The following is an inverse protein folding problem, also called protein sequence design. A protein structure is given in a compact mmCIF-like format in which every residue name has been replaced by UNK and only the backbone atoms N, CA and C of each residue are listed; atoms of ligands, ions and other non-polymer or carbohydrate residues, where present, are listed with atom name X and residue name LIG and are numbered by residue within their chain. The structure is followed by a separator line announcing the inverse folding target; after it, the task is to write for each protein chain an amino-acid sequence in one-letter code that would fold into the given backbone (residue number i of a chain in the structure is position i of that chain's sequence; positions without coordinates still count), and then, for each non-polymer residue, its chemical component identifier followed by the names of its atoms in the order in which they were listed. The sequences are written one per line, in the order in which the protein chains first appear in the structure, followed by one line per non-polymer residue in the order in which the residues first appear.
data_IF_713574345560
#
_entry.id   IF_713574345560
#
_cell.length_a   1.000
_cell.length_b   1.000
_cell.length_c   1.000
_cell.angle_alpha   90.00
_cell.angle_beta   90.00
_cell.angle_gamma   90.00
#
_symmetry.space_group_name_H-M   'P 1'
#
loop_
_entity.id
_entity.type
_entity.pdbx_description
1 polymer ?
#
# COMPACT_ATOMS: atom_id res chain seq x y z
N UNK A 1 -12.88 -4.67 29.84
CA UNK A 1 -12.49 -3.66 29.06
C UNK A 1 -12.23 -4.63 28.46
N UNK A 2 -13.06 -5.16 26.73
CA UNK A 2 -11.80 -5.99 25.97
C UNK A 2 -11.87 -5.09 24.95
N UNK A 3 -10.18 -5.34 24.69
CA UNK A 3 -9.71 -4.37 23.26
C UNK A 3 -10.42 -5.39 21.99
N UNK A 4 -11.76 -4.42 21.47
CA UNK A 4 -12.29 -5.53 20.52
C UNK A 4 -11.25 -5.25 19.56
N UNK A 5 -10.88 -6.03 19.05
CA UNK A 5 -9.48 -6.74 18.02
C UNK A 5 -10.27 -6.54 16.70
N UNK A 6 -11.23 -5.72 16.15
CA UNK A 6 -11.98 -6.12 15.19
C UNK A 6 -10.83 -6.29 13.48
N UNK A 7 -11.16 -7.67 14.01
CA UNK A 7 -10.68 -8.16 12.50
C UNK A 7 -11.14 -8.11 11.43
N UNK A 8 -11.49 -7.42 10.86
CA UNK A 8 -12.30 -7.13 9.50
C UNK A 8 -11.10 -8.21 8.75
N UNK A 9 -12.51 -9.06 7.99
CA UNK A 9 -11.62 -9.65 7.55
C UNK A 9 -10.98 -8.78 6.02
N UNK A 10 -9.99 -9.70 5.31
CA UNK A 10 -9.21 -9.38 4.64
C UNK A 10 -9.93 -8.83 3.42
N UNK A 11 -10.99 -9.67 3.22
CA UNK A 11 -11.99 -9.15 2.34
C UNK A 11 -12.49 -7.63 2.55
N UNK A 12 -12.98 -7.46 3.70
CA UNK A 12 -13.51 -6.26 4.30
C UNK A 12 -12.69 -5.40 4.13
N UNK A 13 -11.35 -5.79 4.26
CA UNK A 13 -10.22 -4.38 4.44
C UNK A 13 -10.20 -3.90 2.84
N UNK A 14 -9.72 -4.93 2.19
CA UNK A 14 -9.46 -5.03 0.79
C UNK A 14 -10.89 -3.97 -0.47
N UNK A 15 -12.02 -3.88 0.33
CA UNK A 15 -12.76 -3.47 -0.01
C UNK A 15 -13.36 -2.09 0.28
N UNK A 16 -13.01 -1.89 2.22
CA UNK A 16 -12.45 -0.82 2.12
C UNK A 16 -11.48 0.21 1.76
N UNK A 17 -10.25 -0.32 1.05
CA UNK A 17 -9.10 0.14 0.84
C UNK A 17 -9.37 0.57 -0.87
N UNK A 18 -9.82 0.12 -1.27
CA UNK A 18 -10.67 0.28 -3.00
C UNK A 18 -11.08 1.35 -3.38
N UNK A 19 -11.93 1.65 -2.18
CA UNK A 19 -13.12 2.77 -2.57
C UNK A 19 -12.95 3.88 -1.24
N UNK A 20 -11.52 4.01 -0.86
CA UNK A 20 -11.16 5.24 -0.20
C UNK A 20 -11.03 6.78 -0.12
N UNK A 21 -10.51 6.40 -1.25
CA UNK A 21 -9.87 7.45 -2.03
C UNK A 21 -8.66 8.09 -1.39
N UNK A 22 -8.07 7.60 0.06
CA UNK A 22 -7.47 8.00 1.10
C UNK A 22 -6.06 7.20 0.70
N UNK A 23 -5.19 7.15 1.60
CA UNK A 23 -3.54 6.25 1.22
C UNK A 23 -3.85 5.48 2.86
N UNK A 24 -4.69 4.44 2.75
CA UNK A 24 -5.00 3.20 3.68
C UNK A 24 -4.20 1.71 3.16
N UNK A 25 -4.10 1.61 1.89
CA UNK A 25 -3.11 0.17 1.48
C UNK A 25 -2.38 1.09 0.60
N UNK A 26 -1.28 -0.25 0.14
CA UNK A 26 0.13 -0.20 -0.49
C UNK A 26 0.27 -1.55 -1.10
N UNK A 27 1.07 -1.19 -2.32
CA UNK A 27 1.46 -2.81 -2.77
C UNK A 27 2.75 -2.66 -3.10
N UNK A 28 3.63 -3.11 -2.90
CA UNK A 28 5.06 -3.48 -4.19
C UNK A 28 5.20 -5.00 -4.44
N UNK A 29 4.51 -4.96 -5.68
CA UNK A 29 4.41 -6.05 -6.35
C UNK A 29 5.72 -6.41 -7.34
N UNK A 30 6.27 -7.29 -7.42
CA UNK A 30 7.61 -7.53 -8.37
C UNK A 30 6.64 -7.89 -10.21
N UNK A 31 7.97 -7.56 -10.73
CA UNK A 31 7.41 -7.56 -12.36
C UNK A 31 8.16 -8.54 -12.37
N UNK A 32 8.36 -8.84 -13.65
CA UNK A 32 8.79 -10.11 -14.53
C UNK A 32 10.30 -9.64 -15.07
N UNK A 33 10.47 -8.51 -15.14
CA UNK A 33 11.86 -7.79 -15.95
C UNK A 33 12.83 -7.48 -14.32
N UNK A 34 12.43 -7.70 -13.28
CA UNK A 34 12.93 -7.68 -11.69
C UNK A 34 12.46 -6.22 -11.18
N UNK A 35 12.13 -5.61 -12.10
CA UNK A 35 11.16 -4.44 -11.36
C UNK A 35 10.47 -4.75 -10.00
N UNK A 36 9.70 -3.26 -9.48
CA UNK A 36 8.72 -3.01 -8.83
C UNK A 36 7.80 -2.56 -9.28
N UNK A 37 6.21 -2.71 -9.27
CA UNK A 37 5.20 -2.36 -8.89
C UNK A 37 4.41 -1.27 -7.70
N UNK A 38 4.82 -0.49 -7.62
CA UNK A 38 4.54 0.43 -6.03
C UNK A 38 3.03 1.16 -6.53
N UNK A 39 1.93 0.81 -6.28
CA UNK A 39 0.72 1.64 -6.47
C UNK A 39 0.46 1.52 -4.61
N UNK A 40 -0.53 2.76 -4.54
CA UNK A 40 -1.38 2.90 -3.37
C UNK A 40 -2.83 3.01 -3.83
N UNK A 41 -3.63 2.97 -2.79
CA UNK A 41 -5.34 2.51 -3.01
C UNK A 41 -6.28 4.26 -3.14
N UNK A 42 -4.89 5.17 -2.91
CA UNK A 42 -5.55 6.36 -3.54
C UNK A 42 -6.06 6.91 -4.67
N UNK A 43 -5.92 6.00 -5.96
CA UNK A 43 -5.58 6.22 -7.25
C UNK A 43 -5.34 7.07 -8.07
N UNK A 44 -3.88 7.70 -7.01
CA UNK A 44 -3.19 9.06 -7.60
C UNK A 44 -2.07 8.91 -7.67
N UNK A 45 -1.20 7.46 -7.16
CA UNK A 45 0.06 7.44 -6.84
C UNK A 45 0.51 6.00 -7.65
N UNK A 46 1.47 5.93 -8.72
CA UNK A 46 1.90 4.32 -9.27
C UNK A 46 3.21 4.93 -9.40
N UNK A 47 4.27 3.93 -9.27
CA UNK A 47 5.87 4.39 -9.30
C UNK A 47 6.16 2.86 -9.35
N UNK A 48 7.32 2.33 -10.69
CA UNK A 48 8.41 1.39 -10.83
C UNK A 48 9.36 1.77 -10.20
N UNK A 49 9.42 0.76 -9.02
CA UNK A 49 10.97 0.84 -8.24
C UNK A 49 11.91 -0.01 -9.34
N UNK A 50 13.45 0.07 -8.94
CA UNK A 50 14.31 -0.98 -9.41
C UNK A 50 14.66 -1.98 -8.22
N UNK A 51 14.27 -1.97 -6.87
CA UNK A 51 14.37 -2.93 -6.07
C UNK A 51 12.71 -2.65 -5.28
N UNK A 52 12.62 -4.28 -4.29
CA UNK A 52 12.27 -3.83 -3.27
C UNK A 52 12.14 -2.91 -2.51
N UNK A 53 13.87 -2.65 -1.59
CA UNK A 53 13.75 -1.62 -0.73
C UNK A 53 13.27 -0.24 -1.07
N UNK A 54 13.61 0.03 -2.06
CA UNK A 54 13.79 1.34 -3.11
C UNK A 54 12.10 1.45 -3.09
N UNK A 55 10.93 0.50 -3.40
CA UNK A 55 9.62 0.50 -3.62
C UNK A 55 9.09 0.93 -2.18
N UNK A 56 9.02 -0.20 -0.89
CA UNK A 56 9.28 0.14 0.13
C UNK A 56 9.37 1.69 1.03
N UNK A 57 10.78 2.14 0.49
CA UNK A 57 10.93 3.63 1.01
C UNK A 57 10.11 5.04 0.12
N UNK A 58 10.16 4.18 -1.31
CA UNK A 58 8.71 4.69 -2.32
C UNK A 58 7.20 5.19 -1.44
N UNK A 59 7.01 3.89 -1.27
CA UNK A 59 6.23 3.90 -0.11
C UNK A 59 5.41 4.84 0.83
N UNK A 60 6.32 4.32 1.79
CA UNK A 60 6.47 5.46 3.24
C UNK A 60 6.66 6.67 2.94
N UNK A 61 7.00 7.28 2.25
CA UNK A 61 7.34 8.78 1.93
C UNK A 61 6.02 9.45 1.34
N UNK A 62 5.36 8.17 0.35
CA UNK A 62 4.12 9.11 -0.30
C UNK A 62 2.66 8.82 0.52
N UNK A 63 3.04 8.04 1.85
CA UNK A 63 2.02 7.89 3.17
C UNK A 63 1.94 8.84 4.01
N UNK A 64 3.37 9.51 4.05
CA UNK A 64 4.01 10.80 5.04
C UNK A 64 4.32 9.65 6.29
N UNK A 65 4.38 8.18 6.34
CA UNK A 65 5.32 7.85 7.10
C UNK A 65 6.69 8.36 7.60
N UNK A 66 7.40 9.24 6.50
CA UNK A 66 9.11 9.01 7.11
C UNK A 66 8.59 10.96 6.84
N UNK A 67 8.43 11.26 8.07
CA UNK A 67 8.88 12.56 8.01
C UNK A 67 10.25 13.36 8.84
#
# INVERSE_FOLDING_TARGET
MPSEVMHDSPLEFMQEAANSGKCVAQSVIPNDDGTYWVACSCDQWEFEAPSREEGLDAARRHTGHLN
#
